data_IF_113311403138
#
_entry.id   IF_113311403138
#
_cell.length_a   1.000
_cell.length_b   1.000
_cell.length_c   1.000
_cell.angle_alpha   90.00
_cell.angle_beta   90.00
_cell.angle_gamma   90.00
#
_symmetry.space_group_name_H-M   'P 1'
#
loop_
_entity.id
_entity.type
_entity.pdbx_description
1 polymer ?
#
# COMPACT_ATOMS: atom_id res chain seq x y z
N UNK A 1 41.57 -28.55 -12.58
CA UNK A 1 40.35 -28.43 -13.31
C UNK A 1 39.09 -28.66 -13.79
N UNK A 2 38.46 -27.93 -13.44
CA UNK A 2 36.67 -28.38 -13.62
C UNK A 2 36.47 -27.05 -12.42
N UNK A 3 35.83 -25.75 -13.43
CA UNK A 3 35.40 -24.88 -13.09
C UNK A 3 33.90 -25.15 -13.25
N UNK A 4 32.94 -25.04 -11.53
CA UNK A 4 32.02 -25.44 -10.89
C UNK A 4 31.20 -23.97 -12.00
N UNK A 5 30.70 -24.06 -13.24
CA UNK A 5 29.64 -23.10 -14.01
C UNK A 5 28.38 -22.86 -12.99
N UNK A 6 28.11 -21.45 -12.55
CA UNK A 6 26.88 -21.23 -12.08
C UNK A 6 26.03 -20.88 -12.89
N UNK A 7 25.26 -21.75 -13.00
CA UNK A 7 24.37 -21.96 -14.20
C UNK A 7 23.53 -20.66 -13.36
N UNK A 8 22.63 -19.39 -13.50
CA UNK A 8 21.79 -18.24 -13.49
C UNK A 8 20.82 -18.78 -13.75
N UNK A 9 20.40 -19.01 -13.26
CA UNK A 9 18.80 -19.44 -13.84
C UNK A 9 17.79 -18.01 -14.11
N UNK A 10 17.60 -17.93 -15.51
CA UNK A 10 17.11 -16.83 -15.72
C UNK A 10 15.69 -16.74 -15.89
N UNK A 11 14.71 -16.40 -15.15
CA UNK A 11 14.08 -16.88 -14.88
C UNK A 11 12.88 -15.66 -16.05
N UNK A 12 12.72 -16.27 -16.76
CA UNK A 12 11.57 -15.83 -18.17
C UNK A 12 10.56 -15.16 -17.74
N UNK A 13 10.12 -14.55 -16.74
CA UNK A 13 9.27 -14.18 -16.27
C UNK A 13 8.40 -13.34 -17.81
N UNK A 14 7.31 -13.97 -18.04
CA UNK A 14 6.78 -13.47 -19.05
C UNK A 14 6.53 -11.60 -18.94
N UNK A 15 6.21 -10.64 -19.34
CA UNK A 15 5.75 -9.32 -18.77
C UNK A 15 4.47 -9.66 -18.36
N UNK A 16 4.25 -9.52 -17.32
CA UNK A 16 2.65 -9.42 -17.19
C UNK A 16 2.06 -7.71 -17.79
N UNK A 17 0.99 -7.92 -18.17
CA UNK A 17 0.43 -7.10 -19.38
C UNK A 17 -0.25 -5.60 -18.23
N UNK A 18 0.13 -4.55 -19.06
CA UNK A 18 -0.33 -3.61 -18.31
C UNK A 18 -2.37 -3.45 -18.26
N UNK A 19 -2.78 -3.50 -16.98
CA UNK A 19 -4.06 -3.75 -16.44
C UNK A 19 -4.62 -1.57 -16.54
N UNK A 20 -4.86 -1.37 -17.60
CA UNK A 20 -5.64 0.35 -17.91
C UNK A 20 -6.70 0.27 -18.56
N UNK A 21 -7.55 0.64 -17.85
CA UNK A 21 -8.77 1.30 -18.29
C UNK A 21 -8.50 1.80 -19.51
N UNK A 22 -10.09 2.04 -20.14
CA UNK A 22 -10.06 2.62 -21.53
C UNK A 22 -9.91 4.46 -21.33
N UNK A 23 -9.91 4.56 -20.34
CA UNK A 23 -9.35 6.15 -20.19
C UNK A 23 -7.95 6.35 -19.61
N UNK A 24 -7.40 5.55 -19.37
CA UNK A 24 -5.58 5.32 -19.45
C UNK A 24 -5.36 5.34 -17.96
N UNK A 25 -6.03 4.97 -17.03
CA UNK A 25 -6.60 5.14 -15.68
C UNK A 25 -5.82 3.84 -15.20
N UNK A 26 -5.41 2.93 -14.31
CA UNK A 26 -4.94 1.82 -13.22
C UNK A 26 -5.88 1.79 -12.34
N UNK A 27 -6.52 0.79 -11.88
CA UNK A 27 -7.54 0.85 -10.37
C UNK A 27 -6.75 -0.12 -9.97
N UNK A 28 -6.53 0.44 -8.39
CA UNK A 28 -6.52 -1.08 -7.01
C UNK A 28 -7.07 -0.52 -5.95
N UNK A 29 -7.03 -1.70 -5.60
CA UNK A 29 -7.67 -1.43 -3.36
C UNK A 29 -6.26 -2.05 -2.55
N UNK A 30 -6.63 -1.28 -1.97
CA UNK A 30 -5.50 -1.52 -0.88
C UNK A 30 -6.72 -1.35 0.58
N UNK A 31 -6.20 -2.03 1.12
CA UNK A 31 -6.71 -2.63 2.78
C UNK A 31 -5.44 -2.46 3.77
N UNK A 32 -6.07 -1.79 4.97
CA UNK A 32 -5.07 -2.21 6.29
C UNK A 32 -5.98 -1.74 7.50
N UNK A 33 -5.96 -3.02 8.66
CA UNK A 33 -6.80 -2.70 9.38
C UNK A 33 -8.31 -2.87 9.25
N UNK A 34 -8.79 -2.35 9.38
CA UNK A 34 -10.27 -1.98 8.96
C UNK A 34 -10.71 -0.65 8.05
N UNK A 35 -9.75 -0.30 7.37
CA UNK A 35 -9.67 0.57 6.04
C UNK A 35 -9.59 0.24 4.75
N UNK A 36 -10.39 0.67 3.83
CA UNK A 36 -10.65 -0.11 2.25
C UNK A 36 -9.92 1.53 1.70
N UNK A 37 -9.39 1.18 0.55
CA UNK A 37 -8.74 2.27 0.03
C UNK A 37 -9.46 1.81 -1.50
N UNK A 38 -10.01 2.45 -2.37
CA UNK A 38 -10.41 2.41 -3.86
C UNK A 38 -9.46 3.61 -4.90
N UNK A 39 -8.21 3.50 -5.20
CA UNK A 39 -7.12 3.84 -5.98
C UNK A 39 -7.42 4.39 -7.37
N UNK A 40 -7.43 5.31 -7.89
CA UNK A 40 -7.38 5.64 -9.43
C UNK A 40 -6.06 6.01 -9.79
N UNK A 41 -5.33 5.81 -10.66
CA UNK A 41 -3.78 6.33 -10.79
C UNK A 41 -4.21 6.91 -12.52
N UNK A 42 -4.03 7.58 -13.00
CA UNK A 42 -3.75 8.30 -13.68
C UNK A 42 -2.20 9.21 -14.09
N UNK A 43 -1.59 8.87 -15.73
CA UNK A 43 -0.49 9.93 -15.82
C UNK A 43 -1.01 11.32 -15.98
N UNK A 44 -0.11 12.55 -15.34
CA UNK A 44 -0.59 13.59 -14.72
C UNK A 44 0.01 14.85 -14.03
N UNK A 45 -0.44 15.17 -12.66
CA UNK A 45 1.21 16.56 -12.56
C UNK A 45 1.43 16.31 -11.06
N UNK A 46 0.63 15.12 -10.62
CA UNK A 46 1.19 14.76 -9.10
C UNK A 46 0.36 14.93 -8.71
N UNK A 47 -1.34 15.22 -8.74
CA UNK A 47 -2.16 15.76 -7.53
C UNK A 47 -2.67 14.51 -6.88
N UNK A 48 -3.23 14.65 -5.57
CA UNK A 48 -3.32 13.49 -4.89
C UNK A 48 -4.73 13.73 -4.34
N UNK A 49 -5.56 13.10 -4.52
CA UNK A 49 -7.04 13.70 -4.00
C UNK A 49 -7.67 12.17 -3.40
N UNK A 50 -8.65 12.83 -2.16
CA UNK A 50 -8.84 11.79 -1.32
C UNK A 50 -10.06 12.28 -1.02
N UNK A 51 -11.17 11.54 -1.29
CA UNK A 51 -12.79 11.49 -1.31
C UNK A 51 -13.21 12.89 -1.31
N UNK A 52 -12.40 13.83 -2.76
CA UNK A 52 -12.71 14.73 -2.91
C UNK A 52 -12.31 15.95 -2.43
N UNK A 53 -11.29 15.87 -1.51
CA UNK A 53 -10.53 17.12 -1.16
C UNK A 53 -8.59 16.81 -1.34
N UNK A 54 -8.14 17.77 -0.98
CA UNK A 54 -6.67 17.79 -0.99
C UNK A 54 -6.34 17.07 -0.05
N UNK A 55 -4.84 16.20 -0.30
CA UNK A 55 -4.24 15.55 0.79
C UNK A 55 -3.62 16.04 2.41
N UNK A 56 -4.02 17.26 1.52
CA UNK A 56 -3.01 17.98 3.20
C UNK A 56 -4.21 18.34 3.69
N UNK A 57 -5.21 18.65 2.98
CA UNK A 57 -6.22 18.65 4.11
C UNK A 57 -6.78 17.87 4.61
N UNK A 58 -6.79 16.61 3.73
CA UNK A 58 -7.45 15.40 4.65
C UNK A 58 -6.66 14.69 5.28
N UNK A 59 -5.43 14.94 5.62
CA UNK A 59 -4.09 13.99 6.12
C UNK A 59 -3.36 15.46 7.32
N UNK A 60 -4.02 16.00 7.24
CA UNK A 60 -3.29 17.36 8.55
C UNK A 60 -2.00 16.87 8.82
N UNK A 61 -1.24 15.44 9.23
CA UNK A 61 -0.31 15.42 10.13
C UNK A 61 0.60 14.76 8.41
N UNK A 62 1.66 15.62 9.17
CA UNK A 62 2.85 15.17 7.42
C UNK A 62 3.61 14.08 7.50
N UNK A 63 3.29 13.15 8.29
CA UNK A 63 4.13 11.72 8.71
C UNK A 63 2.96 11.14 7.85
N UNK A 64 1.52 11.38 7.81
CA UNK A 64 0.76 10.65 7.09
C UNK A 64 0.84 10.68 5.58
N UNK A 65 1.32 12.27 5.19
CA UNK A 65 1.40 12.42 4.01
C UNK A 65 2.54 11.80 3.12
N UNK A 66 3.61 11.58 4.03
CA UNK A 66 4.89 10.89 3.24
C UNK A 66 4.98 9.48 3.04
N UNK A 67 4.12 8.83 4.41
CA UNK A 67 3.22 7.42 4.09
C UNK A 67 2.75 7.15 2.39
N UNK A 68 2.16 8.43 1.97
CA UNK A 68 1.45 8.30 0.64
C UNK A 68 2.74 8.44 -0.66
N UNK A 69 3.64 9.43 -0.19
CA UNK A 69 4.87 9.29 -1.21
C UNK A 69 5.92 8.25 -1.09
N UNK A 70 5.91 7.78 -0.53
CA UNK A 70 6.72 6.62 -0.42
C UNK A 70 7.11 5.87 -1.41
N UNK A 71 5.54 5.38 -1.78
CA UNK A 71 5.64 4.36 -2.64
C UNK A 71 6.11 5.16 -4.55
N UNK A 72 5.90 6.23 -4.26
CA UNK A 72 6.47 7.46 -5.37
C UNK A 72 7.61 7.35 -5.33
N UNK A 73 8.28 7.74 -4.27
CA UNK A 73 9.57 8.03 -4.45
C UNK A 73 10.40 6.89 -4.60
N UNK A 74 10.08 5.52 -4.40
CA UNK A 74 10.86 4.66 -4.25
C UNK A 74 10.54 3.83 -6.08
N UNK A 75 9.30 4.28 -6.65
CA UNK A 75 9.52 4.03 -8.23
C UNK A 75 9.85 4.72 -8.74
N UNK A 76 10.78 6.40 -8.77
CA UNK A 76 11.31 7.42 -9.33
C UNK A 76 9.95 8.06 -9.93
N UNK A 77 8.84 8.15 -9.59
CA UNK A 77 7.81 9.10 -10.35
C UNK A 77 7.03 9.48 -9.67
N UNK A 78 8.08 10.43 -8.95
CA UNK A 78 7.09 11.77 -8.47
C UNK A 78 6.92 12.46 -9.17
N UNK A 79 5.32 12.92 -9.12
CA UNK A 79 4.86 14.25 -9.69
C UNK A 79 4.36 13.76 -11.27
N UNK A 80 4.81 12.58 -11.73
CA UNK A 80 4.15 11.96 -12.55
C UNK A 80 2.51 11.06 -13.00
N UNK A 81 2.14 11.27 -11.91
CA UNK A 81 0.76 10.93 -11.96
C UNK A 81 -0.08 11.02 -10.68
N UNK A 82 -1.52 11.50 -11.17
CA UNK A 82 -2.85 12.38 -10.62
C UNK A 82 -3.07 11.08 -9.82
N UNK A 83 -3.38 10.51 -8.57
CA UNK A 83 -3.77 10.06 -8.13
C UNK A 83 -5.43 10.35 -7.53
N UNK A 84 -6.31 9.56 -7.26
CA UNK A 84 -7.74 9.85 -7.21
C UNK A 84 -8.02 8.44 -6.42
N UNK A 85 -8.19 8.45 -4.69
CA UNK A 85 -8.67 7.67 -3.83
C UNK A 85 -9.70 8.05 -3.10
N UNK A 86 -11.03 7.14 -3.20
CA UNK A 86 -11.52 7.28 -1.85
C UNK A 86 -11.30 6.01 -1.26
N UNK A 87 -11.81 6.18 0.40
CA UNK A 87 -11.56 5.88 1.17
C UNK A 87 -12.65 5.55 2.58
N UNK A 88 -12.70 4.37 2.85
CA UNK A 88 -13.67 4.08 4.37
C UNK A 88 -12.94 3.54 4.80
N UNK A 89 -13.78 3.51 6.19
CA UNK A 89 -13.89 2.63 7.33
C UNK A 89 -12.51 2.65 8.15
N UNK A 90 -12.06 2.34 9.52
CA UNK A 90 -10.95 2.69 10.00
C UNK A 90 -10.69 4.43 10.47
N UNK A 91 -9.35 4.35 10.89
CA UNK A 91 -9.25 5.83 10.94
C UNK A 91 -7.72 6.40 10.46
N UNK A 92 -7.77 7.47 10.49
CA UNK A 92 -6.67 8.21 9.56
C UNK A 92 -5.07 7.87 9.05
N UNK A 93 -4.49 7.23 10.26
CA UNK A 93 -3.34 6.17 10.16
C UNK A 93 -3.99 4.49 9.02
N UNK A 94 -4.79 4.44 9.49
CA UNK A 94 -5.65 3.00 9.09
C UNK A 94 -5.84 3.43 7.20
N UNK A 95 -6.52 4.13 7.08
CA UNK A 95 -6.64 4.73 5.77
C UNK A 95 -5.62 5.39 4.90
N UNK A 96 -4.32 5.88 5.62
CA UNK A 96 -3.30 6.39 4.84
C UNK A 96 -2.44 5.06 4.49
N UNK A 97 -2.11 4.16 5.09
CA UNK A 97 -1.42 2.96 5.04
C UNK A 97 -2.48 1.96 4.34
N UNK A 98 -3.60 1.79 3.88
CA UNK A 98 -4.77 1.29 3.32
C UNK A 98 -4.58 2.24 1.64
N UNK A 99 -4.25 3.24 1.74
CA UNK A 99 -3.88 4.04 0.21
C UNK A 99 -2.54 3.80 -0.16
N UNK A 100 -1.45 4.07 0.47
CA UNK A 100 -0.26 3.83 0.40
C UNK A 100 -0.27 2.34 -0.72
N UNK A 101 -0.91 1.27 0.32
CA UNK A 101 -0.66 -0.19 -0.26
C UNK A 101 -1.73 0.00 -2.00
N UNK A 102 -2.77 0.35 -1.99
CA UNK A 102 -3.30 0.75 -3.19
C UNK A 102 -2.66 1.62 -4.63
N UNK A 103 -2.02 2.70 -3.95
CA UNK A 103 -1.03 3.67 -4.39
C UNK A 103 -0.04 2.12 -5.10
N UNK A 104 0.66 1.47 -4.68
CA UNK A 104 1.90 0.70 -4.98
C UNK A 104 1.20 -0.79 -5.86
N UNK A 105 0.14 -1.10 -5.73
CA UNK A 105 -0.52 -2.07 -6.99
C UNK A 105 -1.13 -1.58 -8.00
N UNK A 106 -1.68 -0.20 -7.95
CA UNK A 106 -1.79 0.25 -9.03
C UNK A 106 -0.52 0.91 -9.92
N UNK A 107 0.26 1.39 -9.21
CA UNK A 107 1.61 1.39 -10.17
C UNK A 107 2.14 0.27 -10.86
N UNK A 108 1.84 -1.19 -10.26
CA UNK A 108 2.27 -2.46 -10.74
C UNK A 108 1.21 -2.91 -11.65
N UNK A 109 0.38 -2.24 -11.74
CA UNK A 109 -0.72 -2.33 -13.16
C UNK A 109 -0.19 -1.54 -14.14
N UNK A 110 -0.02 -0.54 -14.03
CA UNK A 110 0.52 0.56 -14.86
C UNK A 110 1.52 0.47 -15.75
N UNK A 111 2.82 -0.10 -14.65
CA UNK A 111 3.74 -0.22 -15.02
C UNK A 111 4.60 -1.46 -14.25
N UNK A 112 4.25 -2.69 -15.16
CA UNK A 112 4.70 -4.28 -14.72
C UNK A 112 6.20 -4.01 -14.04
N UNK A 113 7.07 -4.23 -14.76
CA UNK A 113 8.20 -3.84 -14.61
C UNK A 113 9.02 -2.49 -13.04
N UNK A 114 7.78 -2.10 -12.36
CA UNK A 114 8.36 -1.70 -11.38
C UNK A 114 8.08 -2.68 -9.93
N UNK A 115 6.88 -3.66 -10.43
CA UNK A 115 7.17 -4.38 -9.34
C UNK A 115 7.82 -5.55 -8.22
N UNK A 116 9.44 -5.73 -9.13
CA UNK A 116 10.34 -5.67 -8.47
C UNK A 116 10.98 -5.01 -7.33
N UNK A 117 11.56 -4.02 -7.46
CA UNK A 117 11.40 -2.32 -6.74
C UNK A 117 10.64 -2.55 -5.59
N UNK A 118 9.16 -2.77 -5.78
CA UNK A 118 8.02 -2.44 -5.28
C UNK A 118 8.11 -3.54 -4.37
N UNK A 119 8.45 -5.03 -4.65
CA UNK A 119 8.51 -5.77 -3.54
C UNK A 119 9.63 -5.99 -2.62
N UNK A 120 10.71 -5.71 -3.46
CA UNK A 120 12.00 -5.54 -2.24
C UNK A 120 11.64 -4.66 -1.21
N UNK A 121 10.73 -3.63 -1.35
CA UNK A 121 10.80 -2.40 -0.42
C UNK A 121 8.84 -2.69 0.37
N UNK A 122 8.85 -3.69 0.31
CA UNK A 122 7.40 -4.36 0.74
C UNK A 122 6.44 -3.73 1.03
N UNK A 123 5.92 -2.99 -0.32
CA UNK A 123 4.62 -1.93 -0.03
C UNK A 123 3.52 -2.86 -0.63
N UNK A 124 4.32 -3.93 -1.82
CA UNK A 124 2.98 -5.03 -2.54
C UNK A 124 2.43 -5.58 -1.22
N UNK A 125 2.65 -6.11 -0.22
CA UNK A 125 2.81 -6.75 0.96
C UNK A 125 1.32 -6.26 2.01
N UNK A 126 0.43 -6.68 2.24
CA UNK A 126 -0.76 -6.39 2.95
C UNK A 126 0.03 -6.68 4.51
N UNK A 127 -0.41 -5.50 5.27
CA UNK A 127 -0.43 -5.64 6.71
C UNK A 127 -1.23 -6.33 6.99
N UNK A 128 -1.52 -7.71 7.62
CA UNK A 128 -1.95 -8.48 7.77
C UNK A 128 -2.45 -8.70 9.04
N UNK A 129 -2.07 -7.02 9.92
CA UNK A 129 -2.57 -6.87 11.87
C UNK A 129 -3.83 -6.39 11.82
N UNK A 130 -4.72 -7.05 12.21
CA UNK A 130 -6.00 -6.41 12.72
C UNK A 130 -5.81 -6.71 14.69
N UNK A 131 -6.58 -5.83 15.07
CA UNK A 131 -7.18 -6.47 16.69
C UNK A 131 -7.88 -6.98 16.98
N UNK A 132 -6.54 -7.92 17.88
CA UNK A 132 -7.27 -9.07 18.29
C UNK A 132 -8.66 -8.80 19.37
N UNK A 133 -9.41 -9.51 18.99
CA UNK A 133 -11.42 -9.44 19.98
C UNK A 133 -10.70 -9.48 21.49
N UNK A 134 -11.46 -8.88 22.41
CA UNK A 134 -11.39 -9.00 23.75
C UNK A 134 -11.77 -10.51 24.27
N UNK A 135 -10.68 -11.16 24.91
CA UNK A 135 -10.94 -12.65 25.33
C UNK A 135 -11.53 -12.47 26.94
N UNK A 136 -12.85 -13.49 27.35
CA UNK A 136 -13.22 -13.99 28.36
C UNK A 136 -12.50 -13.47 29.38
N UNK A 137 -12.67 -13.10 30.78
CA UNK A 137 -11.91 -12.94 31.85
C UNK A 137 -10.53 -12.35 31.96
N UNK A 138 -10.38 -11.24 30.91
CA UNK A 138 -9.25 -10.33 30.25
C UNK A 138 -9.69 -9.18 30.45
N UNK A 139 -9.01 -8.09 30.61
CA UNK A 139 -9.42 -6.97 30.69
C UNK A 139 -9.64 -6.51 29.31
N UNK A 140 -8.73 -6.54 28.90
CA UNK A 140 -8.46 -6.38 27.04
C UNK A 140 -7.74 -7.85 26.45
N UNK A 141 -7.30 -7.66 25.05
CA UNK A 141 -7.08 -8.86 24.29
C UNK A 141 -5.86 -9.65 25.12
N UNK A 142 -4.99 -9.10 25.77
CA UNK A 142 -3.68 -9.94 26.21
C UNK A 142 -3.70 -9.63 28.30
N UNK A 143 -4.45 -7.94 28.38
CA UNK A 143 -4.00 -7.65 29.76
C UNK A 143 -5.30 -8.30 31.14
N UNK A 144 -4.46 -9.56 31.78
CA UNK A 144 -4.99 -10.15 32.61
C UNK A 144 -5.36 -8.72 33.94
N UNK A 145 -6.25 -9.52 34.51
CA UNK A 145 -6.20 -8.62 36.56
C UNK A 145 -4.97 -9.21 36.96
N UNK A 146 -4.90 -8.34 38.12
CA UNK A 146 -3.76 -8.46 39.21
C UNK A 146 -4.55 -10.20 39.99
N UNK A 147 -3.42 -11.42 39.67
CA UNK A 147 -3.62 -12.69 41.09
C UNK A 147 -3.24 -12.16 42.19
N UNK A 148 -3.51 -12.85 43.28
CA UNK A 148 -3.38 -12.89 44.39
C UNK A 148 -3.97 -14.36 44.98
N UNK A 149 -2.25 -14.90 45.09
CA UNK A 149 -2.49 -16.15 45.53
C UNK A 149 -2.39 -15.82 47.35
N UNK A 150 -3.39 -16.78 47.87
CA UNK A 150 -3.32 -17.29 49.24
C UNK A 150 -2.66 -18.55 49.52
#
# INVERSE_FOLDING_TARGET
>A
MTDAGNDAVETSATPTEPQIDEHGRAYATGKRKNAVARVWIKRGNGKITINGRDQEQYFARPVLRMLLQQPLETAERVNEFDIVATVKGGGLSGQAGAVRHGISKALTYFEPGLRPVLKANGFITRDSRVVERKKYGKAKARRSFQFSKR
#
